data_IF_585732518177
#
_entry.id   IF_585732518177
#
_cell.length_a   1.000
_cell.length_b   1.000
_cell.length_c   1.000
_cell.angle_alpha   90.00
_cell.angle_beta   90.00
_cell.angle_gamma   90.00
#
_symmetry.space_group_name_H-M   'P 1'
#
loop_
_entity.id
_entity.type
_entity.pdbx_description
1 polymer ?
#
# COMPACT_ATOMS: atom_id res chain seq x y z
N UNK A 1 -7.97 -1.17 -20.56
CA UNK A 1 -8.02 -1.05 -19.02
C UNK A 1 -7.52 -2.24 -18.74
N UNK A 2 -6.20 -2.31 -17.89
CA UNK A 2 -5.68 -3.03 -17.33
C UNK A 2 -6.54 -3.19 -15.87
N UNK A 3 -6.70 -3.87 -15.44
CA UNK A 3 -7.78 -4.32 -13.55
C UNK A 3 -6.49 -4.02 -12.97
N UNK A 4 -6.77 -3.39 -12.03
CA UNK A 4 -5.91 -3.23 -10.69
C UNK A 4 -5.33 -5.03 -10.12
N UNK A 5 -4.35 -5.28 -10.05
CA UNK A 5 -3.98 -6.26 -9.00
C UNK A 5 -4.54 -6.13 -7.09
N UNK A 6 -5.32 -6.81 -7.10
CA UNK A 6 -6.15 -6.82 -5.55
C UNK A 6 -5.50 -7.61 -4.54
N UNK A 7 -4.52 -6.71 -3.76
CA UNK A 7 -3.65 -7.53 -2.66
C UNK A 7 -4.68 -7.55 -1.65
N UNK A 8 -4.49 -8.53 -0.38
CA UNK A 8 -4.80 -8.11 0.66
C UNK A 8 -4.28 -8.30 1.78
N UNK A 9 -4.32 -7.22 2.57
CA UNK A 9 -3.10 -7.19 3.91
C UNK A 9 -3.77 -8.19 5.14
N UNK A 10 -2.76 -9.40 5.28
CA UNK A 10 -3.27 -10.20 6.16
C UNK A 10 -2.69 -9.90 7.57
N UNK A 11 -1.64 -9.21 7.67
CA UNK A 11 -0.60 -8.84 8.90
C UNK A 11 0.16 -8.19 8.85
N UNK A 12 0.36 -7.10 9.91
CA UNK A 12 1.59 -6.19 10.33
C UNK A 12 2.48 -7.05 11.43
N UNK A 13 3.51 -6.85 11.16
CA UNK A 13 4.28 -7.78 12.28
C UNK A 13 5.68 -7.29 12.34
N UNK A 14 6.18 -6.78 13.23
CA UNK A 14 7.71 -6.13 13.12
C UNK A 14 7.89 -5.09 12.48
N UNK A 15 7.29 -4.39 12.21
CA UNK A 15 6.94 -3.18 11.25
C UNK A 15 6.94 -3.25 9.81
N UNK A 16 6.75 -4.58 9.72
CA UNK A 16 6.52 -5.04 8.27
C UNK A 16 5.28 -5.41 8.20
N UNK A 17 4.89 -5.36 6.83
CA UNK A 17 3.35 -5.46 6.18
C UNK A 17 3.26 -6.83 5.70
N UNK A 18 2.24 -7.67 5.67
CA UNK A 18 2.16 -8.96 4.82
C UNK A 18 1.18 -8.76 4.27
N UNK A 19 1.44 -9.20 2.28
CA UNK A 19 0.47 -8.73 1.53
C UNK A 19 0.16 -10.22 1.36
N UNK A 20 -0.87 -10.57 0.71
CA UNK A 20 -1.62 -11.63 -0.21
C UNK A 20 -1.77 -11.44 -1.81
N UNK A 21 -1.00 -11.52 -2.42
CA UNK A 21 -1.52 -11.84 -3.74
C UNK A 21 -2.30 -13.10 -4.12
N UNK A 22 -3.23 -12.46 -5.14
CA UNK A 22 -4.55 -13.53 -5.75
C UNK A 22 -3.95 -14.87 -6.11
N UNK A 23 -2.60 -14.60 -6.73
CA UNK A 23 -1.94 -16.00 -7.54
C UNK A 23 -0.79 -16.60 -6.45
N UNK A 24 -0.51 -15.96 -4.92
CA UNK A 24 0.46 -16.56 -4.48
C UNK A 24 0.12 -16.85 -3.01
N UNK A 25 0.49 -18.19 -2.56
CA UNK A 25 0.11 -18.56 -1.60
C UNK A 25 0.66 -18.05 -0.52
N UNK A 26 1.71 -17.50 -0.51
CA UNK A 26 2.69 -16.84 0.31
C UNK A 26 2.53 -15.88 0.77
N UNK A 27 2.12 -15.36 1.72
CA UNK A 27 2.54 -13.64 1.59
C UNK A 27 3.94 -13.19 1.73
N UNK A 28 3.79 -11.75 1.04
CA UNK A 28 5.02 -11.30 0.81
C UNK A 28 5.04 -9.73 2.05
N UNK A 29 6.43 -9.97 2.59
CA UNK A 29 6.63 -9.20 3.77
C UNK A 29 7.13 -7.85 2.85
N UNK A 30 6.67 -6.69 3.72
CA UNK A 30 7.06 -5.36 3.05
C UNK A 30 7.26 -4.36 3.91
N UNK A 31 8.43 -3.55 3.48
CA UNK A 31 8.41 -2.70 4.31
C UNK A 31 7.34 -1.26 4.46
N UNK A 32 7.59 -0.01 5.34
CA UNK A 32 6.57 0.96 5.04
C UNK A 32 6.56 1.18 3.75
N UNK A 33 8.07 1.96 3.60
CA UNK A 33 8.16 2.22 2.10
C UNK A 33 7.68 1.63 0.75
N UNK A 34 8.09 0.11 0.95
CA UNK A 34 7.28 0.04 -0.59
C UNK A 34 5.99 -0.22 -0.16
N UNK A 35 5.16 -0.70 0.94
CA UNK A 35 3.72 -0.61 0.88
C UNK A 35 2.98 0.91 0.77
N UNK A 36 3.69 1.91 0.70
CA UNK A 36 3.40 3.20 0.58
C UNK A 36 3.42 3.28 -0.90
N UNK A 37 4.60 2.81 -1.62
CA UNK A 37 4.95 3.11 -3.04
C UNK A 37 3.46 2.17 -3.58
N UNK A 38 3.01 1.21 -3.08
CA UNK A 38 1.73 0.38 -3.37
C UNK A 38 0.68 0.93 -3.25
N UNK A 39 0.30 1.25 -2.15
CA UNK A 39 -1.29 2.41 -2.34
C UNK A 39 -0.96 3.72 -2.43
N UNK A 40 0.27 4.22 -3.01
CA UNK A 40 -0.34 5.29 -4.38
C UNK A 40 -0.36 4.79 -5.86
N UNK A 41 0.08 3.46 -6.09
CA UNK A 41 -0.03 3.11 -7.69
C UNK A 41 -1.45 2.69 -7.99
N UNK A 42 -2.04 3.26 -9.25
CA UNK A 42 -3.00 2.76 -9.71
C UNK A 42 -2.71 1.54 -10.09
N UNK A 43 -2.08 0.69 -10.11
CA UNK A 43 -2.10 -0.77 -10.90
C UNK A 43 -2.39 -2.03 -9.45
N UNK A 44 -2.02 -1.28 -8.31
CA UNK A 44 -2.56 -2.26 -7.15
C UNK A 44 -4.21 -1.70 -6.32
N UNK A 45 -4.68 -2.57 -5.88
CA UNK A 45 -5.67 -2.23 -5.17
C UNK A 45 -5.36 -2.99 -3.26
N UNK A 46 -4.89 -2.40 -2.82
CA UNK A 46 -5.31 -3.01 -1.07
C UNK A 46 -6.44 -3.28 -0.30
N UNK A 47 -6.88 -4.46 -0.38
CA UNK A 47 -8.03 -4.59 0.63
C UNK A 47 -7.29 -5.07 1.99
N UNK A 48 -8.27 -4.41 3.22
CA UNK A 48 -8.25 -4.04 4.50
C UNK A 48 -7.24 -3.30 4.85
N UNK A 49 -6.99 -2.02 4.40
CA UNK A 49 -6.02 -1.27 4.90
C UNK A 49 -7.00 0.09 5.52
N UNK A 50 -6.77 0.24 7.00
CA UNK A 50 -7.49 1.09 7.35
C UNK A 50 -7.73 2.52 6.57
N UNK A 51 -8.84 2.73 6.59
CA UNK A 51 -9.30 4.04 5.72
C UNK A 51 -8.17 5.36 6.63
N UNK A 52 -7.63 5.33 7.81
CA UNK A 52 -6.69 6.53 7.91
C UNK A 52 -5.60 6.50 7.40
N UNK A 53 -5.00 5.63 7.05
CA UNK A 53 -3.50 5.36 6.20
C UNK A 53 -4.00 5.41 4.76
N UNK A 54 -4.78 5.70 3.97
CA UNK A 54 -5.11 6.24 2.93
C UNK A 54 -4.85 7.53 2.60
N UNK A 55 -4.90 8.51 3.44
CA UNK A 55 -4.98 10.00 3.07
C UNK A 55 -3.18 10.65 3.82
N UNK A 56 -2.25 9.98 4.18
CA UNK A 56 -1.27 10.36 4.28
C UNK A 56 0.01 11.08 3.12
N UNK A 57 -0.31 10.82 2.43
CA UNK A 57 0.49 11.02 1.21
C UNK A 57 0.03 12.46 -0.26
N UNK A 58 -1.55 12.51 0.37
CA UNK A 58 -1.39 13.63 -0.76
C UNK A 58 -1.68 15.25 0.25
N UNK A 59 -0.56 14.97 1.26
CA UNK A 59 -0.64 16.47 1.88
C UNK A 59 1.04 17.03 2.12
N UNK A 60 2.04 16.88 1.05
CA UNK A 60 2.90 17.38 0.94
C UNK A 60 3.59 18.14 -0.64
N UNK A 61 2.42 18.72 -1.11
CA UNK A 61 2.71 19.44 -2.12
C UNK A 61 1.69 21.41 -2.21
N UNK A 62 2.76 22.05 -1.22
CA UNK A 62 2.52 23.71 -0.74
C UNK A 62 2.99 23.60 0.21
N UNK A 63 4.32 24.80 -0.08
CA UNK A 63 4.50 26.24 -1.01
C UNK A 63 5.86 26.31 -0.67
N UNK A 64 6.43 27.20 -2.02
CA UNK A 64 7.77 28.14 -1.80
C UNK A 64 8.12 28.70 -0.63
N UNK A 65 9.32 28.33 -0.20
CA UNK A 65 9.79 29.64 0.08
C UNK A 65 11.26 30.30 -0.61
N UNK A 66 11.11 31.45 -1.59
CA UNK A 66 12.14 32.88 -1.45
C UNK A 66 13.00 32.28 -2.14
#
# INVERSE_FOLDING_TARGET
MSKPIKLRLVEVKNEKYFLKYPNLSVPIAMNEQLFTKFLNSDEYFIEGVPHHKLFKTKQKRTTVNV
#
